data_IF_276040631912
#
_entry.id   IF_276040631912
#
_cell.length_a   1.000
_cell.length_b   1.000
_cell.length_c   1.000
_cell.angle_alpha   90.00
_cell.angle_beta   90.00
_cell.angle_gamma   90.00
#
_symmetry.space_group_name_H-M   'P 1'
#
loop_
_entity.id
_entity.type
_entity.pdbx_description
1 polymer ?
#
# COMPACT_ATOMS: atom_id res chain seq x y z
N UNK A 1 57.19 44.24 21.48
CA UNK A 1 56.15 44.13 20.26
C UNK A 1 55.35 42.86 20.79
N UNK A 2 54.16 43.03 20.87
CA UNK A 2 52.99 42.27 20.60
C UNK A 2 52.36 41.73 20.01
N UNK A 3 52.64 40.94 19.26
CA UNK A 3 51.84 40.02 17.67
C UNK A 3 50.36 39.41 18.56
N UNK A 4 49.55 39.59 18.22
CA UNK A 4 48.63 38.55 18.76
C UNK A 4 48.02 38.07 17.34
N UNK A 5 48.13 36.70 17.22
CA UNK A 5 47.83 35.64 15.90
C UNK A 5 46.39 35.55 16.51
N UNK A 6 45.25 36.09 15.24
CA UNK A 6 43.94 35.64 15.41
C UNK A 6 43.91 34.43 14.46
N UNK A 7 43.66 33.22 15.10
CA UNK A 7 43.68 31.91 14.49
C UNK A 7 42.19 32.04 14.24
N UNK A 8 41.38 32.23 12.78
CA UNK A 8 40.07 32.26 12.33
C UNK A 8 39.75 30.96 12.24
N UNK A 9 39.24 30.21 12.66
CA UNK A 9 38.61 29.08 12.74
C UNK A 9 37.56 28.93 11.65
N UNK A 10 38.09 28.54 10.38
CA UNK A 10 36.73 28.22 10.01
C UNK A 10 35.80 26.72 10.00
N UNK A 11 34.38 26.86 10.70
CA UNK A 11 34.18 26.18 10.10
C UNK A 11 33.60 25.05 9.33
N UNK A 12 33.38 23.83 8.84
CA UNK A 12 32.76 23.50 8.27
C UNK A 12 31.32 22.76 8.85
N UNK A 13 30.70 23.39 7.64
CA UNK A 13 29.38 22.92 8.49
C UNK A 13 29.45 21.83 7.72
N UNK A 14 29.49 20.64 8.46
CA UNK A 14 28.53 19.38 7.38
C UNK A 14 27.34 19.07 7.56
N UNK A 15 26.54 19.29 6.37
CA UNK A 15 25.05 19.11 5.66
C UNK A 15 25.34 17.55 5.93
N UNK A 16 24.08 17.36 7.22
CA UNK A 16 23.78 15.67 7.39
C UNK A 16 22.86 15.60 5.85
N UNK A 17 23.12 15.00 5.17
CA UNK A 17 22.08 14.19 3.80
C UNK A 17 21.36 13.45 4.39
N UNK A 18 19.74 13.05 4.84
CA UNK A 18 19.58 12.17 5.01
C UNK A 18 19.36 10.67 4.07
N UNK A 19 19.60 9.51 4.35
CA UNK A 19 19.93 8.58 4.02
C UNK A 19 18.51 8.10 3.57
N UNK A 20 18.46 7.54 2.13
CA UNK A 20 17.42 6.41 1.50
C UNK A 20 18.06 4.95 2.22
N UNK A 21 17.03 4.43 2.29
CA UNK A 21 16.44 2.87 2.18
C UNK A 21 15.86 2.09 1.97
N UNK A 22 16.13 0.88 1.04
CA UNK A 22 14.89 0.52 -0.24
C UNK A 22 14.95 -1.24 0.80
N UNK A 23 13.17 -1.46 0.81
CA UNK A 23 12.68 -1.94 1.18
C UNK A 23 12.07 -2.96 -0.23
N UNK A 24 12.31 -4.03 -0.88
CA UNK A 24 11.70 -5.09 -1.32
C UNK A 24 10.16 -5.38 -0.90
N UNK A 25 9.36 -5.17 -1.96
CA UNK A 25 8.03 -5.52 -1.26
C UNK A 25 7.30 -6.43 -2.43
N UNK A 26 7.87 -8.10 -2.29
CA UNK A 26 7.95 -9.05 -2.77
C UNK A 26 9.47 -9.44 -3.67
N UNK A 27 9.30 -10.31 -4.51
CA UNK A 27 10.91 -10.68 -4.91
C UNK A 27 10.39 -11.05 -6.53
N UNK A 28 11.60 -11.22 -7.28
CA UNK A 28 11.02 -11.27 -8.88
C UNK A 28 10.10 -12.72 -9.30
N UNK A 29 10.42 -13.66 -8.35
CA UNK A 29 9.80 -14.94 -8.01
C UNK A 29 8.77 -14.50 -7.92
N UNK A 30 7.98 -13.75 -7.28
CA UNK A 30 6.75 -13.45 -6.26
C UNK A 30 6.64 -14.08 -5.02
N UNK A 31 7.91 -14.23 -4.31
CA UNK A 31 7.69 -14.80 -3.16
C UNK A 31 6.80 -13.35 -2.15
N UNK A 32 6.25 -14.18 -1.18
CA UNK A 32 5.97 -12.98 0.08
C UNK A 32 6.39 -12.57 1.01
N UNK A 33 7.51 -11.28 0.30
CA UNK A 33 8.72 -11.29 1.87
C UNK A 33 8.97 -9.63 1.82
N UNK A 34 9.08 -9.23 2.87
CA UNK A 34 10.06 -7.79 3.04
C UNK A 34 12.01 -8.05 2.72
N UNK A 35 11.99 -7.36 1.87
CA UNK A 35 13.37 -8.13 1.65
C UNK A 35 14.51 -6.20 2.01
N UNK A 36 14.93 -6.08 2.37
CA UNK A 36 15.22 -6.76 3.76
C UNK A 36 14.15 -6.40 4.31
N UNK A 37 13.80 -7.40 5.76
CA UNK A 37 12.08 -7.85 6.89
C UNK A 37 12.43 -6.44 8.15
N UNK A 38 14.08 -6.46 7.79
CA UNK A 38 15.02 -5.29 9.25
C UNK A 38 15.12 -4.46 8.63
N UNK A 39 14.73 -3.06 8.78
CA UNK A 39 15.90 -1.72 8.37
C UNK A 39 16.41 -0.78 9.63
N UNK A 40 17.62 -0.18 9.57
CA UNK A 40 17.69 0.14 10.94
C UNK A 40 18.09 1.79 9.98
N UNK A 41 17.52 2.45 10.69
CA UNK A 41 17.30 4.40 9.59
C UNK A 41 17.40 5.12 11.06
N UNK A 42 18.30 6.13 10.52
CA UNK A 42 18.23 7.56 11.29
C UNK A 42 16.88 8.21 11.58
N UNK A 43 16.86 9.13 12.34
CA UNK A 43 16.11 10.51 12.36
C UNK A 43 16.00 11.13 10.66
N UNK A 44 15.15 11.28 10.13
CA UNK A 44 14.72 12.06 9.38
C UNK A 44 15.36 11.34 7.56
N UNK A 45 15.65 10.06 8.07
CA UNK A 45 16.04 9.18 6.93
C UNK A 45 15.03 8.78 6.07
N UNK A 46 14.53 8.28 4.85
CA UNK A 46 13.69 7.94 4.06
C UNK A 46 13.29 6.18 3.84
N UNK A 47 12.17 5.22 4.58
CA UNK A 47 12.50 3.62 3.97
C UNK A 47 11.57 4.23 2.53
N UNK A 48 11.96 3.40 1.16
CA UNK A 48 11.65 3.26 0.15
C UNK A 48 10.71 2.16 -0.21
N UNK A 49 9.63 2.00 -0.15
CA UNK A 49 8.93 0.44 -0.53
C UNK A 49 9.01 0.44 -2.06
N UNK A 50 9.56 -0.56 -2.83
CA UNK A 50 9.73 -0.78 -4.33
C UNK A 50 8.81 -2.20 -4.43
N UNK A 51 7.81 -2.57 -4.97
CA UNK A 51 7.07 -3.22 -5.48
C UNK A 51 7.17 -4.20 -6.60
N UNK A 52 7.62 -5.61 -6.31
CA UNK A 52 7.37 -6.52 -7.29
C UNK A 52 6.12 -7.49 -7.53
N UNK A 53 6.59 -8.40 -8.65
CA UNK A 53 5.11 -9.22 -9.09
C UNK A 53 3.86 -9.78 -8.15
N UNK A 54 2.92 -9.88 -8.18
CA UNK A 54 1.81 -10.26 -7.16
C UNK A 54 1.36 -8.53 -7.12
N UNK A 55 0.12 -8.79 -5.93
CA UNK A 55 -0.63 -7.37 -5.20
C UNK A 55 0.16 -7.05 -3.95
N UNK A 56 0.71 -6.55 -3.55
CA UNK A 56 1.34 -6.14 -2.07
C UNK A 56 0.55 -5.05 -1.44
N UNK A 57 1.23 -4.75 -0.32
CA UNK A 57 1.03 -3.24 0.44
C UNK A 57 1.30 -3.16 1.98
N UNK A 58 1.69 -1.87 2.13
CA UNK A 58 2.60 -2.09 3.27
C UNK A 58 1.78 -1.22 3.81
N UNK A 59 1.22 -1.99 5.46
CA UNK A 59 0.71 -1.67 6.58
C UNK A 59 0.96 -1.11 8.14
N UNK A 60 1.02 -0.78 8.82
CA UNK A 60 1.75 -0.57 9.62
C UNK A 60 0.90 -0.99 11.02
N UNK A 61 1.43 -1.86 11.79
CA UNK A 61 0.90 -2.15 13.07
C UNK A 61 1.47 -1.96 14.35
N UNK A 62 0.92 -2.63 15.29
CA UNK A 62 1.68 -2.85 16.45
C UNK A 62 2.46 -4.20 16.47
N UNK A 63 3.46 -3.79 17.25
CA UNK A 63 4.01 -5.41 17.90
C UNK A 63 3.21 -6.30 18.33
N UNK A 64 2.18 -5.80 19.05
CA UNK A 64 1.13 -6.56 19.94
C UNK A 64 -0.01 -7.05 18.62
N UNK A 65 -0.28 -6.81 17.76
CA UNK A 65 -1.50 -6.75 16.77
C UNK A 65 -0.72 -6.67 15.82
N UNK A 66 -0.20 -7.58 14.80
CA UNK A 66 0.23 -7.99 13.28
C UNK A 66 -1.22 -8.30 12.91
N UNK A 67 -1.13 -8.24 11.79
CA UNK A 67 -2.40 -8.54 10.37
C UNK A 67 -3.44 -7.12 10.90
N UNK A 68 -3.17 -6.43 11.81
CA UNK A 68 -4.17 -5.42 11.97
C UNK A 68 -3.55 -4.03 12.04
N UNK A 69 -4.31 -3.07 11.28
CA UNK A 69 -3.79 -1.64 11.31
C UNK A 69 -3.81 -0.94 12.27
N UNK A 70 -3.26 -0.37 12.58
CA UNK A 70 -3.05 0.77 13.97
C UNK A 70 -3.65 1.93 13.15
N UNK A 71 -4.55 2.90 14.87
CA UNK A 71 -4.90 3.74 14.35
C UNK A 71 -3.96 4.83 13.23
N UNK A 72 -3.92 5.89 12.67
CA UNK A 72 -2.87 6.45 12.05
C UNK A 72 -1.62 6.32 11.44
N UNK A 73 -1.88 4.26 11.41
CA UNK A 73 -0.65 4.14 10.68
C UNK A 73 -0.35 4.64 9.15
N UNK A 74 0.59 3.96 8.92
CA UNK A 74 1.32 4.11 7.68
C UNK A 74 0.55 3.23 6.58
N UNK A 75 -0.28 3.68 5.45
CA UNK A 75 -0.63 2.81 4.10
C UNK A 75 -0.39 3.14 3.13
N UNK A 76 0.27 2.40 2.38
CA UNK A 76 0.70 2.30 1.13
C UNK A 76 -0.42 2.47 -0.21
N UNK A 77 -1.25 1.63 0.32
CA UNK A 77 -2.47 0.89 -0.78
C UNK A 77 -1.56 -0.42 -0.93
N UNK A 78 -2.99 -1.00 -2.11
CA UNK A 78 -2.29 -2.04 -2.63
C UNK A 78 -1.80 -1.38 -4.13
N UNK A 79 -0.32 -2.49 -4.86
CA UNK A 79 0.61 -1.98 -5.99
C UNK A 79 0.02 -3.39 -6.62
N UNK A 80 -0.55 -3.38 -7.58
CA UNK A 80 -0.25 -4.27 -8.24
C UNK A 80 0.93 -4.47 -9.62
N UNK A 81 1.35 -5.45 -9.51
CA UNK A 81 2.44 -5.66 -10.71
C UNK A 81 2.43 -6.99 -11.33
N UNK A 82 2.78 -7.31 -12.69
CA UNK A 82 2.89 -8.57 -12.92
C UNK A 82 4.82 -8.42 -13.77
N UNK A 83 5.32 -7.27 -13.72
CA UNK A 83 6.45 -7.16 -14.22
C UNK A 83 7.82 -8.33 -13.17
N UNK A 84 8.18 -9.32 -14.00
CA UNK A 84 9.00 -9.85 -12.87
C UNK A 84 10.74 -9.79 -13.44
N UNK A 85 10.76 -8.15 -14.17
CA UNK A 85 11.90 -7.92 -13.99
C UNK A 85 12.57 -6.40 -13.85
N UNK A 86 11.02 -5.06 -13.01
CA UNK A 86 11.23 -4.35 -12.81
C UNK A 86 10.29 -4.50 -11.70
N UNK A 87 10.88 -3.28 -10.68
CA UNK A 87 9.72 -3.24 -10.18
C UNK A 87 8.51 -2.08 -10.32
N UNK A 88 7.62 -1.98 -9.71
CA UNK A 88 6.51 -1.82 -10.35
C UNK A 88 7.02 0.35 -10.09
N UNK A 89 6.36 1.05 -11.30
CA UNK A 89 6.69 1.95 -11.38
C UNK A 89 5.90 3.17 -9.74
N UNK A 90 5.06 2.52 -9.32
CA UNK A 90 4.55 3.29 -7.84
C UNK A 90 5.53 2.56 -6.68
N UNK A 91 5.99 3.42 -6.02
CA UNK A 91 6.92 3.00 -4.58
C UNK A 91 6.11 3.62 -4.02
N UNK A 92 6.32 3.11 -2.36
CA UNK A 92 5.51 4.26 -0.80
C UNK A 92 6.86 4.47 -0.50
N UNK A 93 6.64 5.68 -0.13
CA UNK A 93 8.21 6.01 0.69
C UNK A 93 7.49 7.05 2.21
N UNK A 94 8.21 5.63 3.37
CA UNK A 94 8.05 6.59 4.98
C UNK A 94 9.63 7.36 5.22
N UNK A 95 8.64 8.67 5.83
CA UNK A 95 9.85 9.03 6.45
C UNK A 95 10.07 8.75 7.68
N UNK A 96 11.39 8.57 8.27
CA UNK A 96 11.76 8.34 9.73
C UNK A 96 11.69 9.31 10.69
N UNK A 97 10.37 9.45 11.41
CA UNK A 97 10.22 10.55 12.23
C UNK A 97 10.82 10.69 13.76
N UNK A 98 10.62 9.04 14.20
CA UNK A 98 11.63 8.98 15.43
C UNK A 98 12.18 7.50 15.52
N UNK A 99 13.94 7.91 15.19
CA UNK A 99 14.52 6.63 15.35
C UNK A 99 14.47 5.46 16.55
N UNK A 100 13.86 6.22 17.49
CA UNK A 100 13.54 5.52 19.03
C UNK A 100 12.67 4.48 18.89
N UNK A 101 11.76 4.90 17.94
CA UNK A 101 10.14 4.07 17.96
C UNK A 101 10.44 3.06 16.84
N UNK A 102 10.33 1.94 17.39
CA UNK A 102 10.09 0.98 16.07
C UNK A 102 8.72 1.12 15.63
N UNK A 103 9.07 0.82 14.15
CA UNK A 103 7.55 1.14 13.40
C UNK A 103 7.10 -0.70 12.51
N UNK A 104 6.83 -1.34 13.21
CA UNK A 104 6.15 -2.64 12.78
C UNK A 104 5.52 -2.52 11.47
N UNK A 105 5.37 -3.51 10.66
CA UNK A 105 4.49 -2.81 9.27
C UNK A 105 4.35 -4.77 8.60
N UNK A 106 3.46 -4.80 7.78
CA UNK A 106 2.52 -5.96 7.21
C UNK A 106 2.04 -5.69 5.92
N UNK A 107 2.16 -6.84 4.99
CA UNK A 107 1.20 -6.87 3.63
C UNK A 107 -0.42 -7.63 4.04
N UNK A 108 -1.42 -6.26 3.81
CA UNK A 108 -2.93 -6.95 4.09
C UNK A 108 -3.45 -7.63 2.98
N UNK A 109 -2.78 -8.07 1.85
CA UNK A 109 -2.94 -9.65 0.75
C UNK A 109 -3.43 -10.72 1.45
N UNK A 110 -4.55 -11.16 1.45
CA UNK A 110 -4.62 -12.45 1.55
C UNK A 110 -4.38 -13.01 3.01
N UNK A 111 -3.15 -13.77 2.81
CA UNK A 111 -2.77 -14.68 3.88
C UNK A 111 -1.33 -14.28 4.16
N UNK A 112 -1.24 -13.09 3.31
CA UNK A 112 0.58 -12.82 3.26
C UNK A 112 0.93 -12.03 4.63
N UNK A 113 0.19 -11.62 5.33
CA UNK A 113 0.78 -11.22 6.67
C UNK A 113 0.86 -12.81 7.67
N UNK A 114 0.36 -13.55 7.86
CA UNK A 114 0.02 -15.05 8.38
C UNK A 114 1.24 -15.77 7.92
N UNK A 115 1.43 -15.57 6.52
CA UNK A 115 2.60 -16.27 5.46
C UNK A 115 3.99 -15.84 5.91
N UNK A 116 3.97 -14.75 6.91
CA UNK A 116 5.60 -14.34 6.96
C UNK A 116 5.85 -12.58 6.66
N UNK A 117 4.94 -12.49 5.69
CA UNK A 117 5.08 -11.16 5.42
C UNK A 117 5.12 -9.87 6.20
N UNK A 118 5.73 -9.70 6.64
CA UNK A 118 5.96 -8.61 8.08
C UNK A 118 7.74 -8.10 8.38
N UNK A 119 7.84 -7.05 8.62
CA UNK A 119 9.40 -5.91 8.70
C UNK A 119 8.83 -5.34 10.11
N UNK A 120 10.15 -4.56 9.68
CA UNK A 120 10.25 -3.89 10.96
C UNK A 120 11.38 -2.73 10.97
N UNK A 121 10.94 -1.34 10.82
CA UNK A 121 12.01 -0.32 10.80
C UNK A 121 12.61 -0.12 12.25
N UNK A 122 13.81 -0.11 12.69
CA UNK A 122 14.56 0.36 13.82
C UNK A 122 13.36 -0.33 15.17
N UNK A 123 14.33 -2.18 14.74
CA UNK A 123 13.46 -3.19 15.82
C UNK A 123 14.55 -2.69 17.35
N UNK A 124 13.74 -3.12 18.03
CA UNK A 124 14.61 -2.73 19.61
C UNK A 124 15.47 -3.74 19.52
N UNK A 125 16.79 -2.89 20.36
CA UNK A 125 18.15 -3.31 20.24
C UNK A 125 18.41 -4.90 21.10
N UNK A 126 17.57 -5.00 22.16
CA UNK A 126 17.26 -5.65 22.90
C UNK A 126 15.91 -6.46 23.21
N UNK A 127 15.68 -7.12 24.16
CA UNK A 127 14.30 -7.60 24.75
C UNK A 127 13.43 -8.79 23.74
N UNK A 128 12.37 -9.11 23.98
CA UNK A 128 11.54 -10.27 23.33
C UNK A 128 10.79 -9.42 22.19
N UNK A 129 11.13 -8.16 22.05
CA UNK A 129 10.54 -8.01 20.37
C UNK A 129 10.90 -8.03 19.34
N UNK A 130 11.15 -8.65 19.07
CA UNK A 130 12.20 -9.05 17.72
C UNK A 130 11.06 -9.64 16.52
N UNK A 131 11.78 -9.38 15.24
CA UNK A 131 11.31 -9.64 14.11
C UNK A 131 10.82 -11.30 14.00
N UNK A 132 11.30 -12.24 14.83
CA UNK A 132 11.09 -14.08 14.47
C UNK A 132 10.12 -13.62 15.60
N UNK A 133 9.70 -12.83 16.96
CA UNK A 133 8.92 -12.90 17.64
C UNK A 133 7.69 -12.12 17.35
N UNK A 134 7.66 -11.04 16.16
CA UNK A 134 6.80 -10.93 15.54
C UNK A 134 5.83 -11.85 14.50
N UNK A 135 6.78 -12.18 13.53
CA UNK A 135 6.61 -13.18 12.52
C UNK A 135 5.53 -14.57 13.34
N UNK A 136 6.26 -14.75 14.51
CA UNK A 136 5.46 -15.92 15.21
C UNK A 136 3.82 -15.49 15.64
N UNK A 137 3.87 -14.33 16.04
CA UNK A 137 2.44 -13.92 16.14
C UNK A 137 1.69 -13.45 15.18
N UNK A 138 1.97 -13.00 14.28
CA UNK A 138 1.38 -12.94 12.72
C UNK A 138 1.28 -14.41 11.96
N UNK A 139 1.88 -15.67 11.99
CA UNK A 139 1.24 -16.16 11.30
C UNK A 139 0.26 -17.68 12.49
N UNK A 140 0.00 -16.67 14.02
CA UNK A 140 -0.89 -17.23 14.53
C UNK A 140 -2.16 -16.10 14.38
N UNK A 141 -2.35 -15.42 13.78
CA UNK A 141 -3.23 -13.57 13.69
C UNK A 141 -4.79 -14.67 12.54
N UNK A 142 -5.63 -14.63 13.17
CA UNK A 142 -7.46 -14.82 12.69
C UNK A 142 -7.35 -14.19 11.78
N UNK A 143 -7.30 -13.21 11.48
CA UNK A 143 -7.51 -12.28 10.21
C UNK A 143 -6.43 -11.30 9.73
N UNK A 144 -6.18 -11.33 8.27
CA UNK A 144 -5.89 -9.92 7.92
C UNK A 144 -6.20 -8.71 7.24
N UNK A 145 -6.07 -7.85 7.87
CA UNK A 145 -6.86 -6.01 8.26
C UNK A 145 -6.53 -5.73 7.20
N UNK A 146 -6.93 -4.87 6.11
CA UNK A 146 -6.48 -3.43 5.36
C UNK A 146 -6.98 -2.36 6.08
N UNK A 147 -6.14 -1.21 6.40
CA UNK A 147 -6.58 -0.29 6.78
C UNK A 147 -8.02 0.52 5.76
N UNK A 148 -8.85 1.42 6.17
CA UNK A 148 -10.02 1.68 5.91
C UNK A 148 -9.13 3.51 5.23
N UNK A 149 -8.69 3.98 6.12
CA UNK A 149 -7.75 5.26 5.41
C UNK A 149 -7.47 5.24 4.15
N UNK A 150 -7.49 6.15 3.37
CA UNK A 150 -6.67 6.84 2.54
C UNK A 150 -5.48 6.41 2.25
N UNK A 151 -5.21 5.25 0.81
CA UNK A 151 -3.99 5.47 0.51
C UNK A 151 -2.77 6.18 0.39
N UNK A 152 -1.13 6.14 0.80
CA UNK A 152 -0.81 7.31 1.48
C UNK A 152 -0.57 7.56 2.27
N UNK A 153 -1.31 7.03 3.02
CA UNK A 153 -1.82 7.62 4.69
C UNK A 153 -0.07 7.17 5.16
N UNK A 154 0.07 8.15 6.15
CA UNK A 154 1.50 7.78 7.00
C UNK A 154 2.80 8.13 5.99
N UNK A 155 2.67 8.50 5.12
CA UNK A 155 3.72 8.36 3.84
C UNK A 155 3.62 9.22 2.91
N UNK A 156 4.01 8.77 1.66
CA UNK A 156 4.20 9.14 -0.13
C UNK A 156 3.90 8.23 -0.75
N UNK A 157 3.01 7.99 -1.57
CA UNK A 157 2.76 7.13 -3.17
C UNK A 157 3.71 7.72 -3.89
N UNK A 158 4.92 7.32 -4.54
CA UNK A 158 5.42 8.46 -5.64
C UNK A 158 5.25 7.42 -6.91
N UNK A 159 4.97 8.05 -7.49
CA UNK A 159 4.34 7.34 -9.38
C UNK A 159 5.54 7.91 -10.12
N UNK A 160 6.08 6.86 -9.97
CA UNK A 160 7.47 7.30 -11.86
C UNK A 160 7.50 7.10 -12.73
N UNK A 161 5.71 8.01 -13.19
CA UNK A 161 5.46 7.37 -14.61
C UNK A 161 6.38 8.61 -15.63
N UNK A 162 6.42 8.02 -16.39
CA UNK A 162 7.15 9.22 -18.13
C UNK A 162 5.76 9.81 -18.01
N UNK A 163 6.22 11.28 -17.56
CA UNK A 163 5.06 11.84 -17.64
C UNK A 163 4.68 12.16 -19.25
N UNK A 164 3.22 11.08 -19.16
CA UNK A 164 2.52 11.46 -20.76
C UNK A 164 1.99 12.90 -20.24
N UNK A 165 2.55 13.84 -20.72
CA UNK A 165 1.65 15.74 -20.15
C UNK A 165 0.14 14.93 -20.65
N UNK A 166 -0.90 15.13 -19.76
CA UNK A 166 -1.90 14.99 -19.99
C UNK A 166 -2.08 16.82 -19.08
N UNK A 167 -2.36 17.24 -20.06
CA UNK A 167 -2.37 18.69 -19.39
C UNK A 167 -3.80 19.03 -18.36
N UNK A 168 -3.95 19.28 -17.37
CA UNK A 168 -4.67 19.48 -16.34
C UNK A 168 -4.34 21.10 -16.57
N UNK A 169 -5.58 21.43 -16.92
CA UNK A 169 -5.88 23.17 -16.86
C UNK A 169 -7.20 23.14 -16.65
N UNK A 170 -7.34 23.67 -14.99
CA UNK A 170 -8.75 23.59 -14.38
C UNK A 170 -8.98 25.38 -14.85
N UNK A 171 -10.29 25.59 -15.43
CA UNK A 171 -10.66 27.24 -15.52
C UNK A 171 -12.11 26.99 -15.97
N UNK A 172 -12.55 27.44 -14.42
CA UNK A 172 -14.32 27.50 -14.72
C UNK A 172 -14.34 29.02 -15.86
N UNK A 173 -15.01 28.83 -16.45
CA UNK A 173 -16.12 30.41 -16.66
C UNK A 173 -17.10 29.89 -17.42
N UNK A 174 -18.33 30.44 -17.24
CA UNK A 174 -19.54 30.46 -17.57
C UNK A 174 -19.89 31.47 -19.44
N UNK A 175 -20.81 30.63 -20.06
CA UNK A 175 -21.14 31.46 -20.95
C UNK A 175 -22.11 30.68 -22.20
N UNK A 176 -23.66 31.70 -21.90
CA UNK A 176 -24.47 31.48 -22.99
C UNK A 176 -24.56 31.95 -24.45
N UNK A 177 -24.88 31.09 -25.04
CA UNK A 177 -24.90 30.91 -27.02
C UNK A 177 -26.06 30.12 -27.76
N UNK A 178 -26.74 30.73 -28.18
CA UNK A 178 -27.79 29.47 -28.72
C UNK A 178 -27.19 29.15 -30.35
N UNK A 179 -28.15 28.17 -30.92
CA UNK A 179 -27.92 28.24 -32.53
C UNK A 179 -26.64 27.74 -33.18
N UNK A 180 -27.34 26.35 -34.34
CA UNK A 180 -28.32 25.82 -34.81
C UNK A 180 -27.65 24.37 -35.33
N UNK A 181 -28.44 23.57 -35.22
CA UNK A 181 -29.64 22.61 -36.76
C UNK A 181 -27.76 22.11 -37.25
N UNK A 182 -28.20 20.65 -37.28
CA UNK A 182 -28.49 19.76 -38.37
C UNK A 182 -28.99 18.76 -38.60
N UNK A 183 -30.20 18.56 -39.45
CA UNK A 183 -31.69 17.60 -39.44
C UNK A 183 -31.27 16.13 -39.62
N UNK A 184 -32.05 15.29 -39.53
CA UNK A 184 -32.20 13.90 -39.75
C UNK A 184 -33.29 13.25 -39.00
N UNK A 185 -34.65 13.07 -40.28
CA UNK A 185 -35.82 12.54 -39.79
C UNK A 185 -36.04 10.85 -39.62
N UNK A 186 -36.80 10.72 -39.02
CA UNK A 186 -37.16 9.26 -38.06
C UNK A 186 -37.95 8.41 -39.03
N UNK A 187 -37.58 7.09 -38.99
CA UNK A 187 -38.11 5.98 -39.42
C UNK A 187 -38.94 4.73 -38.40
N UNK A 188 -40.04 4.83 -37.94
CA UNK A 188 -40.76 3.91 -37.46
C UNK A 188 -41.74 2.60 -37.86
N UNK A 189 -41.30 1.72 -37.95
CA UNK A 189 -42.47 0.01 -37.75
C UNK A 189 -42.03 -0.61 -36.76
N UNK A 190 -42.39 -0.85 -35.62
CA UNK A 190 -43.79 -2.05 -35.32
C UNK A 190 -43.57 -3.59 -35.67
N UNK A 191 -43.95 -4.46 -34.54
CA UNK A 191 -44.84 -4.22 -33.94
C UNK A 191 -44.51 -5.49 -32.50
N UNK A 192 -44.81 -5.27 -31.28
CA UNK A 192 -45.32 -5.70 -30.84
C UNK A 192 -45.61 -7.51 -30.02
N UNK A 193 -45.37 -8.12 -29.49
CA UNK A 193 -46.41 -8.99 -28.60
C UNK A 193 -46.16 -9.65 -27.46
N UNK A 194 -46.47 -9.15 -26.59
CA UNK A 194 -46.89 -9.70 -25.36
C UNK A 194 -46.81 -11.20 -25.61
N UNK A 195 -46.56 -12.58 -24.54
CA UNK A 195 -47.33 -13.49 -23.58
C UNK A 195 -46.18 -14.36 -22.84
N UNK A 196 -45.84 -13.90 -21.24
CA UNK A 196 -47.07 -14.61 -20.43
C UNK A 196 -46.89 -15.69 -20.16
N UNK A 197 -46.25 -16.41 -18.81
CA UNK A 197 -46.07 -17.38 -18.43
C UNK A 197 -45.31 -17.84 -16.74
N UNK A 198 -46.46 -17.32 -16.33
CA UNK A 198 -45.73 -17.85 -14.79
C UNK A 198 -46.15 -19.17 -14.45
N UNK A 199 -45.07 -20.36 -13.98
CA UNK A 199 -45.33 -22.01 -13.28
C UNK A 199 -44.38 -21.84 -12.49
N UNK A 200 -45.19 -22.03 -11.37
CA UNK A 200 -44.69 -22.29 -9.99
C UNK A 200 -44.62 -23.85 -10.15
N UNK A 201 -43.87 -24.33 -9.49
CA UNK A 201 -44.11 -25.86 -9.36
C UNK A 201 -43.40 -26.53 -8.07
N UNK A 202 -43.86 -27.34 -7.23
CA UNK A 202 -43.69 -27.83 -5.96
C UNK A 202 -43.00 -28.96 -6.12
N UNK A 203 -42.19 -29.56 -4.69
CA UNK A 203 -41.79 -30.68 -4.18
C UNK A 203 -40.73 -31.18 -4.60
N UNK A 204 -39.36 -31.72 -3.49
CA UNK A 204 -39.90 -33.26 -2.69
C UNK A 204 -38.86 -33.01 -1.82
N UNK A 205 -39.30 -33.53 -0.69
CA UNK A 205 -38.76 -34.08 0.57
C UNK A 205 -37.43 -35.02 -0.24
N UNK A 206 -36.17 -35.19 1.00
CA UNK A 206 -34.98 -35.75 1.17
C UNK A 206 -34.78 -35.81 2.41
N UNK A 207 -34.89 -36.56 2.97
CA UNK A 207 -35.13 -37.72 4.30
C UNK A 207 -34.12 -38.52 4.20
N UNK A 208 -32.71 -38.48 4.74
CA UNK A 208 -31.75 -39.58 4.92
C UNK A 208 -31.15 -39.38 6.13
N UNK A 209 -31.79 -40.40 7.53
CA UNK A 209 -31.36 -40.56 8.69
C UNK A 209 -30.42 -41.50 8.64
N UNK A 210 -29.08 -41.55 9.02
CA UNK A 210 -28.20 -43.32 8.58
C UNK A 210 -27.10 -43.34 10.30
N UNK A 211 -27.21 -44.61 10.83
CA UNK A 211 -26.93 -44.81 11.97
C UNK A 211 -25.84 -44.83 12.27
N UNK A 212 -25.60 -44.72 13.78
CA UNK A 212 -24.50 -45.29 14.74
C UNK A 212 -24.06 -46.20 14.25
N UNK A 213 -22.57 -46.25 14.38
CA UNK A 213 -21.92 -47.43 15.20
C UNK A 213 -20.49 -47.07 15.28
#
# INVERSE_FOLDING_TARGET
MHFSTIFAASAMASAAMAAEHIVAVGDKTGNIVFMPETVTAAQGDTVVFHFWPKNHSVVQSTFAKPCEPMADGMWSGFVPTTDTEKAASTSFTYEVKNASAPIWFYCSQGQHCQGGMVGVINPPASGANTIDAYKKAAAAASDNVSPTSKAGTGGKVNENGTATSGSGSSGTQSGSGSMASMSGTPQSTGAASQVGGSVAFAGLTGLFTFFML
#
